data_IF_182037093894
#
_entry.id   IF_182037093894
#
_cell.length_a   1.000
_cell.length_b   1.000
_cell.length_c   1.000
_cell.angle_alpha   90.00
_cell.angle_beta   90.00
_cell.angle_gamma   90.00
#
_symmetry.space_group_name_H-M   'P 1'
#
loop_
_entity.id
_entity.type
_entity.pdbx_description
1 polymer ?
#
# COMPACT_ATOMS: atom_id res chain seq x y z
N UNK A 1 -1.43 26.51 0.75
CA UNK A 1 -2.52 27.24 0.25
C UNK A 1 -3.00 26.06 0.76
N UNK A 2 -4.43 26.58 1.46
CA UNK A 2 -5.50 25.82 2.14
C UNK A 2 -6.41 25.10 1.01
N UNK A 3 -6.65 23.73 1.20
CA UNK A 3 -7.06 22.63 0.43
C UNK A 3 -8.61 23.49 0.16
N UNK A 4 -9.03 23.87 -1.11
CA UNK A 4 -10.42 24.79 -1.19
C UNK A 4 -11.65 23.91 -1.43
N UNK A 5 -11.63 22.43 -1.10
CA UNK A 5 -12.44 21.46 -0.47
C UNK A 5 -11.69 20.25 0.21
N UNK A 6 -12.02 20.89 1.31
CA UNK A 6 -10.95 19.73 2.99
C UNK A 6 -12.06 18.50 2.77
N UNK A 7 -13.12 18.58 2.14
CA UNK A 7 -13.82 17.07 2.70
C UNK A 7 -14.63 16.76 1.22
N UNK A 8 -13.46 17.05 0.05
CA UNK A 8 -13.40 16.07 -0.95
C UNK A 8 -11.97 14.84 -0.78
N UNK A 9 -12.64 13.60 -0.95
CA UNK A 9 -11.67 12.64 -1.47
C UNK A 9 -10.27 13.24 -2.06
N UNK A 10 -9.12 12.35 -1.59
CA UNK A 10 -8.36 12.42 -2.43
C UNK A 10 -8.77 11.61 -3.37
N UNK A 11 -8.07 12.39 -4.63
CA UNK A 11 -7.93 11.41 -6.18
C UNK A 11 -6.77 10.29 -6.38
N UNK A 12 -7.36 8.85 -6.03
CA UNK A 12 -6.36 7.89 -6.03
C UNK A 12 -6.05 6.88 -7.48
N UNK A 13 -5.82 7.27 -8.21
CA UNK A 13 -5.49 7.02 -9.57
C UNK A 13 -4.60 5.31 -9.35
N UNK A 14 -5.08 4.34 -10.26
CA UNK A 14 -4.00 3.34 -9.57
C UNK A 14 -3.51 3.20 -11.36
N UNK A 15 -2.35 3.07 -11.23
CA UNK A 15 -1.16 3.84 -12.23
C UNK A 15 -0.26 2.26 -12.44
N UNK A 16 0.01 1.32 -13.52
CA UNK A 16 1.24 0.82 -13.46
C UNK A 16 2.47 1.45 -13.56
N UNK A 17 3.53 0.66 -12.32
CA UNK A 17 4.89 1.59 -12.77
C UNK A 17 5.40 1.74 -13.86
N UNK A 18 5.09 2.23 -15.08
CA UNK A 18 5.56 2.84 -16.52
C UNK A 18 6.09 3.76 -16.22
N UNK A 19 6.87 4.69 -17.40
CA UNK A 19 7.90 5.41 -17.68
C UNK A 19 7.26 6.41 -18.04
N UNK A 20 5.98 6.78 -18.71
CA UNK A 20 4.65 7.42 -18.82
C UNK A 20 4.15 8.25 -17.36
N UNK A 21 3.88 7.27 -16.50
CA UNK A 21 3.23 7.22 -15.59
C UNK A 21 4.33 7.97 -14.07
N UNK A 22 4.91 7.82 -14.24
CA UNK A 22 6.45 8.35 -13.42
C UNK A 22 6.57 9.56 -14.08
N UNK A 23 6.86 10.00 -15.19
CA UNK A 23 7.00 11.45 -15.90
C UNK A 23 5.65 12.20 -15.27
N UNK A 24 4.37 11.41 -15.47
CA UNK A 24 3.18 12.30 -15.21
C UNK A 24 3.37 12.53 -13.22
N UNK A 25 3.78 11.51 -12.88
CA UNK A 25 3.65 12.03 -11.42
C UNK A 25 4.54 13.11 -10.89
N UNK A 26 6.09 13.20 -11.87
CA UNK A 26 6.84 13.50 -11.26
C UNK A 26 6.72 15.33 -11.92
N UNK A 27 5.61 15.45 -12.75
CA UNK A 27 5.28 16.57 -13.14
C UNK A 27 3.88 17.48 -12.90
N UNK A 28 3.42 16.69 -11.67
CA UNK A 28 1.82 17.11 -11.20
C UNK A 28 2.21 18.30 -10.71
N UNK A 29 1.30 19.41 -11.16
CA UNK A 29 1.47 21.28 -10.69
C UNK A 29 1.35 20.79 -9.04
N UNK A 30 2.01 21.37 -8.25
CA UNK A 30 2.61 21.75 -7.03
C UNK A 30 1.00 21.33 -6.54
N UNK A 31 -0.40 22.29 -6.44
CA UNK A 31 -1.97 22.32 -6.05
C UNK A 31 -2.34 20.96 -6.09
N UNK A 32 -2.00 20.36 -6.94
CA UNK A 32 -2.75 18.71 -7.24
C UNK A 32 -1.90 17.64 -6.55
N UNK A 33 -0.43 18.24 -6.34
CA UNK A 33 0.40 17.16 -5.49
C UNK A 33 -0.47 16.50 -4.28
N UNK A 34 -0.49 16.97 -3.28
CA UNK A 34 -1.38 16.51 -2.15
C UNK A 34 -2.69 16.24 -2.37
N UNK A 35 -3.51 16.65 -3.65
CA UNK A 35 -4.82 15.69 -3.84
C UNK A 35 -4.85 14.85 -4.90
N UNK A 36 -3.81 13.82 -4.91
CA UNK A 36 -3.33 12.82 -5.74
C UNK A 36 -2.62 11.87 -4.92
N UNK A 37 -3.29 10.80 -4.53
CA UNK A 37 -2.46 9.71 -3.74
C UNK A 37 -2.71 8.65 -4.56
N UNK A 38 -1.72 8.42 -5.96
CA UNK A 38 -1.75 7.25 -6.54
C UNK A 38 -1.87 5.65 -5.83
N UNK A 39 -2.56 5.03 -6.68
CA UNK A 39 -1.92 3.34 -6.49
C UNK A 39 -1.22 2.94 -7.55
N UNK A 40 0.20 2.67 -7.15
CA UNK A 40 1.50 2.10 -7.72
C UNK A 40 1.31 0.73 -7.50
N UNK A 41 0.74 0.16 -9.09
CA UNK A 41 0.95 -1.48 -9.52
C UNK A 41 2.27 -1.89 -10.16
N UNK A 42 2.44 -3.18 -9.30
CA UNK A 42 4.05 -3.31 -9.35
C UNK A 42 3.72 -4.85 -9.93
N UNK A 43 4.21 -5.11 -11.48
CA UNK A 43 3.60 -6.51 -12.44
C UNK A 43 4.98 -7.16 -12.38
N UNK A 44 6.18 -6.48 -12.49
CA UNK A 44 7.26 -7.00 -13.28
C UNK A 44 8.73 -6.87 -12.04
N UNK A 45 9.62 -7.65 -12.08
CA UNK A 45 10.95 -7.26 -11.44
C UNK A 45 11.68 -6.29 -12.14
N UNK A 46 11.50 -6.06 -13.15
CA UNK A 46 12.62 -4.80 -13.71
C UNK A 46 10.96 -3.36 -13.40
N UNK A 47 9.97 -3.74 -12.80
CA UNK A 47 9.17 -2.14 -12.31
C UNK A 47 9.65 -1.95 -10.95
N UNK A 48 9.68 -3.07 -10.26
CA UNK A 48 10.14 -3.05 -8.50
C UNK A 48 11.53 -2.21 -8.74
N UNK A 49 12.64 -3.14 -9.16
CA UNK A 49 14.20 -2.13 -9.40
C UNK A 49 13.68 -0.86 -9.74
N UNK A 50 13.12 -0.87 -10.49
CA UNK A 50 12.94 0.66 -11.24
C UNK A 50 12.14 1.75 -10.00
N UNK A 51 11.30 0.88 -9.07
CA UNK A 51 10.59 2.01 -8.07
C UNK A 51 11.05 1.70 -7.47
N UNK A 52 12.36 1.06 -6.74
CA UNK A 52 13.65 1.28 -5.48
C UNK A 52 14.26 2.06 -6.11
N UNK A 53 14.98 2.12 -7.08
CA UNK A 53 15.95 2.83 -7.86
C UNK A 53 15.21 4.67 -7.84
N UNK A 54 13.96 5.00 -8.62
CA UNK A 54 13.28 5.94 -8.33
C UNK A 54 12.49 7.25 -7.71
N UNK A 55 12.06 6.16 -6.84
CA UNK A 55 10.65 6.36 -5.74
C UNK A 55 11.12 7.99 -4.97
N UNK A 56 12.40 8.24 -4.61
CA UNK A 56 12.47 9.38 -4.13
C UNK A 56 12.46 10.25 -4.83
N UNK A 57 12.88 10.62 -5.95
CA UNK A 57 12.58 11.39 -7.03
C UNK A 57 11.39 11.91 -7.59
N UNK A 58 10.39 11.07 -7.46
CA UNK A 58 8.97 10.68 -7.58
C UNK A 58 8.35 11.24 -6.65
N UNK A 59 8.19 10.42 -5.66
CA UNK A 59 6.79 10.89 -4.39
C UNK A 59 7.51 10.84 -2.87
N UNK A 60 8.70 10.89 -2.83
CA UNK A 60 9.43 10.74 -1.38
C UNK A 60 8.51 11.51 -0.65
N UNK A 61 7.79 12.49 -0.64
CA UNK A 61 7.48 13.59 0.72
C UNK A 61 5.56 13.61 0.25
N UNK A 62 5.07 12.44 -0.76
CA UNK A 62 3.41 12.70 -0.97
C UNK A 62 3.20 11.14 -0.78
N UNK A 63 1.89 11.21 -0.15
CA UNK A 63 1.52 9.69 0.52
C UNK A 63 1.14 9.04 -0.78
N UNK A 64 1.44 7.71 -1.16
CA UNK A 64 1.28 6.63 -2.30
C UNK A 64 1.03 5.18 -2.17
N UNK A 65 0.27 4.79 -2.48
CA UNK A 65 -0.60 3.65 -1.84
C UNK A 65 0.51 2.74 -2.95
N UNK A 66 1.11 0.87 -2.17
CA UNK A 66 1.59 0.22 -3.41
C UNK A 66 1.07 -1.26 -3.06
N UNK A 67 0.97 -1.40 -4.44
CA UNK A 67 0.17 -3.10 -4.33
C UNK A 67 1.31 -3.84 -5.69
N UNK A 68 1.45 -5.01 -5.24
CA UNK A 68 2.43 -5.77 -5.89
C UNK A 68 1.89 -7.32 -5.94
N UNK A 69 0.14 -7.11 -5.79
CA UNK A 69 -0.65 -8.66 -6.42
C UNK A 69 -0.08 -8.41 -7.46
N UNK A 70 -0.25 -9.48 -8.22
CA UNK A 70 -0.27 -10.12 -9.33
C UNK A 70 -2.10 -9.65 -10.38
N UNK A 71 -2.14 -9.47 -11.58
CA UNK A 71 -3.73 -9.26 -12.65
C UNK A 71 -4.63 -10.00 -11.94
N UNK A 72 -4.55 -11.36 -11.31
CA UNK A 72 -5.80 -12.04 -10.12
C UNK A 72 -5.95 -11.57 -8.75
N UNK A 73 -5.10 -10.57 -8.37
CA UNK A 73 -4.81 -10.21 -7.08
C UNK A 73 -4.81 -10.44 -6.01
N UNK A 74 -3.32 -11.48 -6.19
CA UNK A 74 -3.14 -12.76 -5.21
C UNK A 74 -1.33 -11.83 -5.14
N UNK A 75 -1.26 -12.12 -3.67
CA UNK A 75 0.75 -11.45 -3.46
C UNK A 75 1.24 -12.88 -3.40
N UNK A 76 2.06 -13.22 -3.32
CA UNK A 76 2.89 -14.66 -3.75
C UNK A 76 3.92 -14.82 -4.12
N UNK A 77 5.41 -15.94 -4.17
CA UNK A 77 6.36 -16.11 -4.43
C UNK A 77 7.06 -14.83 -4.47
N UNK A 78 7.63 -14.10 -5.53
CA UNK A 78 8.68 -13.43 -5.79
C UNK A 78 8.19 -11.94 -5.42
N UNK A 79 6.75 -12.13 -5.62
CA UNK A 79 5.79 -10.53 -5.87
C UNK A 79 5.73 -10.39 -4.08
N UNK A 80 5.80 -11.21 -3.66
CA UNK A 80 5.89 -11.14 -1.74
C UNK A 80 7.14 -10.71 -1.04
N UNK A 81 8.54 -11.57 -2.04
CA UNK A 81 9.28 -11.26 -1.28
C UNK A 81 10.07 -9.57 -2.21
N UNK A 82 9.63 -9.09 -3.07
CA UNK A 82 10.03 -8.28 -3.51
C UNK A 82 8.92 -6.79 -2.80
N UNK A 83 7.50 -7.12 -2.68
CA UNK A 83 6.70 -6.35 -1.65
C UNK A 83 7.99 -5.80 -0.47
N UNK A 84 7.88 -6.84 0.68
CA UNK A 84 8.83 -6.90 1.88
C UNK A 84 10.21 -6.44 1.74
N UNK A 85 11.37 -5.97 0.59
CA UNK A 85 12.03 -5.39 0.27
C UNK A 85 11.90 -4.53 0.26
N UNK A 86 10.77 -3.90 -0.83
CA UNK A 86 10.51 -2.29 -1.10
C UNK A 86 9.70 -1.72 0.33
N UNK A 87 8.89 -2.66 0.57
CA UNK A 87 8.41 -1.84 2.38
C UNK A 87 9.70 -1.66 3.58
N UNK A 88 10.93 -2.60 3.64
CA UNK A 88 12.07 -2.34 4.48
C UNK A 88 13.01 -0.89 3.37
N UNK A 89 12.69 -0.69 2.81
CA UNK A 89 13.60 0.27 1.73
C UNK A 89 12.42 1.36 2.24
N UNK A 90 11.16 1.91 1.96
CA UNK A 90 10.80 2.43 2.69
C UNK A 90 10.57 2.66 3.61
N UNK A 91 10.44 2.23 5.00
CA UNK A 91 10.93 2.62 6.47
C UNK A 91 11.74 2.82 6.64
N UNK A 92 13.34 2.49 5.83
CA UNK A 92 14.25 2.94 6.28
C UNK A 92 14.63 4.39 5.71
N UNK A 93 14.18 4.63 4.48
CA UNK A 93 14.16 6.15 3.89
C UNK A 93 13.10 6.89 4.34
N UNK A 94 12.29 6.33 5.16
CA UNK A 94 10.89 7.36 5.68
C UNK A 94 10.22 7.59 4.81
N UNK A 95 9.54 7.06 4.09
CA UNK A 95 8.76 7.26 2.92
C UNK A 95 7.36 7.56 3.11
N UNK A 96 6.17 7.93 2.57
CA UNK A 96 5.16 8.08 2.86
C UNK A 96 4.55 6.87 1.84
N UNK A 97 4.47 5.78 2.60
CA UNK A 97 4.06 4.59 1.61
C UNK A 97 2.61 4.17 2.80
N UNK A 98 1.99 3.55 1.84
CA UNK A 98 0.80 2.87 2.34
C UNK A 98 0.35 1.51 1.96
N UNK A 99 0.81 0.44 2.30
CA UNK A 99 1.24 -1.07 1.38
C UNK A 99 -0.54 -1.45 1.55
N UNK A 100 -0.74 -1.58 0.51
CA UNK A 100 -2.08 -1.92 -0.14
C UNK A 100 -1.68 -3.75 -0.77
N UNK A 101 -2.77 -4.32 -0.32
CA UNK A 101 -3.31 -5.78 -0.12
C UNK A 101 -4.83 -6.02 -0.33
N UNK A 102 -4.66 -7.49 -0.98
CA UNK A 102 -6.24 -7.76 -0.65
C UNK A 102 -6.24 -8.46 0.88
N UNK A 103 -7.66 -8.44 1.05
CA UNK A 103 -8.14 -9.33 2.40
C UNK A 103 -7.40 -11.19 2.57
N UNK A 104 -7.22 -11.51 0.85
CA UNK A 104 -6.96 -12.97 1.03
C UNK A 104 -5.26 -12.77 1.17
N UNK A 105 -5.07 -11.98 0.80
CA UNK A 105 -3.19 -11.62 1.26
C UNK A 105 -2.81 -11.39 2.60
N UNK A 106 -3.74 -10.69 3.41
CA UNK A 106 -3.83 -10.29 4.80
C UNK A 106 -3.88 -11.74 5.62
N UNK A 107 -4.51 -12.58 4.96
CA UNK A 107 -5.24 -13.79 5.92
C UNK A 107 -3.59 -14.72 5.96
N UNK A 108 -3.14 -14.90 4.58
CA UNK A 108 -2.36 -15.79 4.45
C UNK A 108 -0.31 -15.08 5.06
N UNK A 109 0.00 -13.81 5.25
CA UNK A 109 1.27 -13.33 5.89
C UNK A 109 1.26 -13.78 7.27
N UNK A 110 2.30 -14.21 7.63
CA UNK A 110 3.28 -14.33 8.27
C UNK A 110 3.24 -12.99 9.35
N UNK A 111 3.87 -13.96 10.82
CA UNK A 111 3.32 -12.05 11.79
C UNK A 111 4.49 -11.20 11.48
N UNK A 112 5.58 -11.73 11.04
CA UNK A 112 6.91 -10.88 10.88
C UNK A 112 6.18 -9.92 9.67
N UNK A 113 5.42 -10.16 9.09
CA UNK A 113 4.92 -9.63 7.22
C UNK A 113 4.34 -8.77 8.42
N UNK A 114 3.08 -8.99 9.17
CA UNK A 114 2.11 -7.99 9.75
C UNK A 114 2.96 -7.19 10.53
N UNK A 115 4.13 -7.20 11.19
CA UNK A 115 4.60 -6.15 11.98
C UNK A 115 5.34 -5.08 10.80
N UNK A 116 5.97 -5.46 10.26
CA UNK A 116 6.10 -5.00 8.76
C UNK A 116 4.98 -3.80 8.76
N UNK A 117 4.21 -4.82 7.89
CA UNK A 117 2.76 -3.81 7.20
C UNK A 117 2.41 -2.69 8.68
N UNK A 118 2.30 -3.14 9.60
CA UNK A 118 1.75 -2.60 11.13
C UNK A 118 2.47 -1.23 11.22
N UNK A 119 3.75 -1.13 10.83
CA UNK A 119 4.96 -0.21 11.48
C UNK A 119 4.72 1.36 10.08
N UNK A 120 4.30 0.65 9.50
CA UNK A 120 3.42 2.02 8.62
C UNK A 120 2.62 2.63 9.08
N UNK A 121 1.47 2.85 10.01
CA UNK A 121 0.35 3.21 10.49
C UNK A 121 -0.92 2.90 9.93
N UNK A 122 -0.64 2.85 8.42
CA UNK A 122 -2.13 2.31 7.46
C UNK A 122 -1.45 1.33 7.07
N UNK A 123 -2.72 0.42 6.59
CA UNK A 123 -2.55 -0.38 5.59
C UNK A 123 -3.66 -0.10 4.87
N UNK A 124 -4.00 -0.30 3.36
CA UNK A 124 -4.64 0.11 2.42
C UNK A 124 -5.20 -1.49 2.08
N UNK A 125 -6.49 -1.89 1.98
CA UNK A 125 -7.40 -2.70 1.57
C UNK A 125 -7.87 -2.40 0.25
N UNK A 126 -7.11 -3.34 -1.08
CA UNK A 126 -7.92 -3.75 -2.21
C UNK A 126 -8.66 -4.35 -2.59
N UNK A 127 -10.16 -4.25 -2.95
CA UNK A 127 -11.32 -5.35 -3.50
C UNK A 127 -11.68 -5.20 -4.62
N UNK A 128 -11.49 -6.33 -5.21
CA UNK A 128 -12.74 -6.16 -6.97
C UNK A 128 -13.96 -6.12 -6.61
N UNK A 129 -14.06 -5.10 -7.51
CA UNK A 129 -16.23 -5.09 -7.64
C UNK A 129 -16.27 -6.66 -8.16
N UNK A 130 -15.94 -7.49 -8.64
CA UNK A 130 -16.60 -8.58 -8.99
C UNK A 130 -16.20 -9.59 -7.98
N UNK A 131 -15.23 -9.48 -7.19
CA UNK A 131 -14.95 -10.52 -5.99
C UNK A 131 -15.90 -9.53 -4.99
N UNK A 132 -16.17 -8.60 -5.10
CA UNK A 132 -17.35 -8.17 -4.13
C UNK A 132 -18.81 -8.12 -4.01
N UNK A 133 -18.91 -9.84 -3.50
CA UNK A 133 -20.42 -10.03 -3.13
C UNK A 133 -20.64 -10.10 -1.88
N UNK A 134 -21.97 -9.45 -1.63
CA UNK A 134 -22.50 -9.49 -0.22
C UNK A 134 -22.67 -10.27 0.27
N UNK A 135 -22.08 -11.94 -0.28
CA UNK A 135 -22.59 -12.86 0.65
C UNK A 135 -21.57 -12.60 1.92
N UNK A 136 -21.95 -13.58 2.99
CA UNK A 136 -21.86 -13.63 4.20
C UNK A 136 -20.19 -14.05 4.36
N UNK A 137 -19.61 -14.80 3.61
CA UNK A 137 -18.26 -15.02 3.21
C UNK A 137 -17.38 -14.07 3.07
N UNK A 138 -18.09 -12.79 2.76
CA UNK A 138 -16.69 -11.55 2.17
C UNK A 138 -16.60 -11.05 3.38
N UNK A 139 -18.30 -10.44 3.95
CA UNK A 139 -18.10 -9.42 4.71
C UNK A 139 -17.06 -10.49 6.64
N UNK A 140 -17.33 -11.98 6.58
CA UNK A 140 -16.18 -12.51 7.63
C UNK A 140 -15.06 -11.94 6.98
N UNK A 141 -14.24 -12.45 5.71
CA UNK A 141 -12.97 -12.22 5.80
C UNK A 141 -12.64 -10.74 5.83
N UNK A 142 -13.05 -10.02 5.46
CA UNK A 142 -12.94 -8.75 5.68
C UNK A 142 -12.63 -8.18 7.17
N UNK A 143 -13.90 -8.89 7.72
CA UNK A 143 -13.45 -8.76 9.58
C UNK A 143 -12.12 -9.42 9.88
N UNK A 144 -12.08 -10.54 9.75
CA UNK A 144 -10.69 -11.52 9.52
C UNK A 144 -9.22 -10.60 8.98
N UNK A 145 -9.58 -9.91 8.20
CA UNK A 145 -8.55 -9.33 7.83
C UNK A 145 -8.27 -8.10 8.60
N UNK A 146 -9.33 -7.40 9.41
CA UNK A 146 -8.83 -6.25 10.24
C UNK A 146 -8.94 -6.67 11.56
N UNK A 147 -8.96 -7.83 11.81
CA UNK A 147 -9.07 -8.58 13.43
C UNK A 147 -7.52 -8.45 13.19
N UNK A 148 -6.71 -9.02 12.28
CA UNK A 148 -5.47 -9.48 12.18
C UNK A 148 -4.66 -8.25 12.10
N UNK A 149 -4.81 -7.20 11.24
CA UNK A 149 -4.32 -5.94 11.71
C UNK A 149 -4.33 -5.26 13.00
N UNK A 150 -5.23 -5.59 13.46
CA UNK A 150 -5.22 -4.90 14.76
C UNK A 150 -4.46 -5.76 15.97
N UNK A 151 -4.85 -6.89 15.76
CA UNK A 151 -3.97 -8.05 16.62
C UNK A 151 -2.67 -7.49 17.29
N UNK A 152 -1.83 -7.07 15.64
CA UNK A 152 -0.33 -6.62 15.62
C UNK A 152 0.01 -5.26 16.48
N UNK A 153 -1.26 -4.32 16.79
CA UNK A 153 -1.33 -2.94 17.01
C UNK A 153 -1.46 -2.87 18.95
N UNK A 154 -2.08 -4.16 18.90
CA UNK A 154 -2.43 -4.78 20.43
C UNK A 154 -1.09 -5.15 20.62
N UNK A 155 0.11 -5.88 20.21
CA UNK A 155 1.30 -6.35 20.56
C UNK A 155 2.06 -5.71 20.59
N UNK A 156 2.10 -4.47 19.85
CA UNK A 156 3.05 -3.27 20.48
C UNK A 156 2.32 -2.01 21.76
N UNK A 157 1.28 -2.49 22.27
CA UNK A 157 0.92 -1.31 23.03
C UNK A 157 0.97 -2.03 24.60
N UNK A 158 2.19 -3.35 24.68
CA UNK A 158 2.13 -3.53 26.28
C UNK A 158 3.73 -3.13 26.23
N UNK A 159 3.58 -1.77 27.24
CA UNK A 159 5.30 -1.37 28.07
C UNK A 159 5.55 -2.58 29.14
N UNK A 160 6.26 -3.27 28.52
CA UNK A 160 6.51 -4.24 29.76
C UNK A 160 7.05 -3.47 31.54
N UNK A 161 6.33 -3.61 31.89
CA UNK A 161 6.65 -2.74 33.23
C UNK A 161 7.00 -4.16 33.82
N UNK A 162 8.62 -3.75 33.94
CA UNK A 162 9.15 -3.98 35.42
C UNK A 162 9.96 -3.21 35.95
#
# INVERSE_FOLDING_TARGET
>A
MPSSYPHHPAYIPVIKWQQYERYALRHLPAEVQDRVTPCIEIRTSKQHQNLVDNYHSVRASHTTLVDYSDPDGRLSGVRLAEFRDFLKIAKTNNYSVVPTLSPNDLNSLSFQDLNLLASFGEVAIREKISDFSLSSGQDSRLRAAIGKIKSVDNCSASPDFS
#
